data_IF_136327137452
#
_entry.id   IF_136327137452
#
_cell.length_a   1.000
_cell.length_b   1.000
_cell.length_c   1.000
_cell.angle_alpha   90.00
_cell.angle_beta   90.00
_cell.angle_gamma   90.00
#
_symmetry.space_group_name_H-M   'P 1'
#
loop_
_entity.id
_entity.type
_entity.pdbx_description
1 polymer ?
#
# COMPACT_ATOMS: atom_id res chain seq x y z
N UNK A 1 17.92 -3.66 -6.95
CA UNK A 1 16.71 -4.58 -6.43
C UNK A 1 16.25 -4.54 -5.18
N UNK A 2 15.69 -3.33 -5.18
CA UNK A 2 14.38 -3.08 -3.86
C UNK A 2 13.43 -2.74 -3.64
N UNK A 3 12.72 -3.09 -5.40
CA UNK A 3 11.56 -2.26 -5.42
C UNK A 3 10.30 -3.47 -5.13
N UNK A 4 10.66 -4.51 -5.63
CA UNK A 4 10.19 -6.11 -4.65
C UNK A 4 9.66 -5.96 -3.12
N UNK A 5 9.19 -5.62 -2.72
CA UNK A 5 8.67 -5.76 -1.17
C UNK A 5 8.62 -6.83 -0.06
N UNK A 6 8.97 -7.44 -0.84
CA UNK A 6 8.77 -9.26 -0.78
C UNK A 6 10.39 -9.94 -1.67
N UNK A 7 10.83 -9.38 -1.94
CA UNK A 7 12.64 -9.57 -2.62
C UNK A 7 12.19 -10.77 -3.88
N UNK A 8 10.49 -10.89 -4.53
CA UNK A 8 10.71 -11.76 -5.25
C UNK A 8 11.19 -11.92 -6.90
N UNK A 9 11.89 -10.82 -6.93
CA UNK A 9 12.51 -10.40 -8.09
C UNK A 9 14.05 -10.44 -7.87
N UNK A 10 14.99 -11.34 -8.84
CA UNK A 10 16.21 -11.42 -8.50
C UNK A 10 16.93 -11.89 -9.88
N UNK A 11 18.69 -11.42 -9.44
CA UNK A 11 19.36 -11.27 -10.75
C UNK A 11 19.07 -12.63 -11.48
N UNK A 12 18.97 -12.27 -12.58
CA UNK A 12 19.33 -13.31 -13.77
C UNK A 12 21.02 -13.06 -14.85
N UNK A 13 20.66 -14.21 -15.53
CA UNK A 13 22.06 -14.42 -16.30
C UNK A 13 22.27 -12.73 -17.03
N UNK A 14 23.43 -12.20 -17.55
CA UNK A 14 23.48 -10.81 -17.87
C UNK A 14 22.91 -9.51 -17.05
N UNK A 15 22.73 -10.50 -15.88
CA UNK A 15 22.08 -9.00 -14.65
C UNK A 15 21.25 -8.16 -15.10
N UNK A 16 19.61 -9.40 -16.01
CA UNK A 16 18.80 -9.02 -16.57
C UNK A 16 17.75 -9.44 -14.74
N UNK A 17 16.49 -8.97 -14.24
CA UNK A 17 16.30 -9.74 -13.23
C UNK A 17 14.90 -10.36 -13.66
N UNK A 18 14.67 -11.82 -12.76
CA UNK A 18 13.79 -12.27 -12.80
C UNK A 18 13.39 -12.54 -12.17
N UNK A 19 12.09 -13.28 -12.09
CA UNK A 19 11.09 -13.76 -11.05
C UNK A 19 10.77 -15.56 -10.74
N UNK A 20 11.67 -15.89 -10.50
CA UNK A 20 11.16 -17.75 -10.35
C UNK A 20 9.82 -17.86 -10.18
N UNK A 21 9.18 -18.93 -11.21
CA UNK A 21 8.21 -19.66 -11.15
C UNK A 21 7.15 -20.17 -9.69
N UNK A 22 8.37 -20.32 -9.40
CA UNK A 22 7.89 -21.23 -7.87
C UNK A 22 7.57 -20.25 -6.79
N UNK A 23 8.05 -18.82 -7.23
CA UNK A 23 7.78 -18.07 -6.02
C UNK A 23 6.60 -17.49 -6.35
N UNK A 24 5.99 -17.44 -7.60
CA UNK A 24 5.11 -16.49 -7.97
C UNK A 24 4.06 -16.39 -6.99
N UNK A 25 3.59 -17.50 -6.54
CA UNK A 25 2.60 -18.20 -5.19
C UNK A 25 2.25 -16.74 -3.95
N UNK A 26 3.51 -16.21 -3.61
CA UNK A 26 3.55 -15.29 -2.70
C UNK A 26 3.53 -14.04 -3.17
N UNK A 27 3.63 -13.37 -4.25
CA UNK A 27 3.17 -12.18 -5.33
C UNK A 27 2.14 -11.75 -4.23
N UNK A 28 1.71 -10.43 -3.57
CA UNK A 28 0.73 -9.66 -3.43
C UNK A 28 0.08 -8.46 -3.99
N UNK A 29 0.72 -8.95 -5.44
CA UNK A 29 0.04 -8.04 -6.69
C UNK A 29 0.16 -7.08 -6.28
N UNK A 30 1.08 -6.35 -5.81
CA UNK A 30 1.14 -4.57 -5.54
C UNK A 30 1.29 -4.15 -6.63
N UNK A 31 2.27 -4.41 -7.73
CA UNK A 31 2.38 -3.67 -8.95
C UNK A 31 3.89 -2.88 -9.13
N UNK A 32 4.66 -2.68 -8.14
CA UNK A 32 5.70 -1.51 -7.85
C UNK A 32 6.93 -2.43 -9.19
N UNK A 33 7.13 -3.70 -9.57
CA UNK A 33 8.06 -4.04 -10.71
C UNK A 33 7.62 -3.06 -11.52
N UNK A 34 6.14 -3.20 -11.89
CA UNK A 34 5.63 -2.59 -13.51
C UNK A 34 6.17 -1.25 -13.31
N UNK A 35 5.92 -0.42 -11.98
CA UNK A 35 5.40 0.55 -12.00
C UNK A 35 6.67 1.66 -12.43
N UNK A 36 8.04 1.15 -11.68
CA UNK A 36 9.41 1.19 -11.81
C UNK A 36 10.03 0.86 -12.77
N UNK A 37 9.63 0.04 -13.68
CA UNK A 37 10.58 -0.48 -14.48
C UNK A 37 11.07 0.63 -16.16
N UNK A 38 11.81 1.20 -16.06
CA UNK A 38 12.03 2.24 -16.60
C UNK A 38 11.92 1.65 -18.03
N UNK A 39 12.57 0.64 -18.53
CA UNK A 39 12.16 -0.26 -19.75
C UNK A 39 10.79 -0.25 -20.40
N UNK A 40 9.87 -0.67 -19.33
CA UNK A 40 8.74 -1.42 -19.40
C UNK A 40 8.58 -2.50 -19.76
N UNK A 41 9.85 -3.64 -19.27
CA UNK A 41 9.50 -4.65 -19.94
C UNK A 41 8.67 -5.89 -18.80
N UNK A 42 8.47 -5.17 -17.81
CA UNK A 42 7.48 -5.99 -16.74
C UNK A 42 6.16 -6.16 -17.24
N UNK A 43 5.60 -6.75 -17.13
CA UNK A 43 4.03 -7.09 -17.66
C UNK A 43 3.60 -8.43 -16.73
N UNK A 44 2.60 -7.73 -15.53
CA UNK A 44 2.05 -8.65 -14.46
C UNK A 44 1.13 -9.26 -14.79
N UNK A 45 0.57 -10.52 -14.86
CA UNK A 45 -0.56 -11.10 -15.16
C UNK A 45 -1.78 -11.17 -14.06
N UNK A 46 -1.81 -9.92 -13.73
CA UNK A 46 -3.02 -9.21 -13.12
C UNK A 46 -3.60 -7.66 -13.09
N UNK A 47 -4.24 -7.06 -12.83
CA UNK A 47 -4.27 -5.43 -13.47
C UNK A 47 -3.83 -5.03 -11.97
N UNK A 48 -3.17 -3.81 -12.23
CA UNK A 48 -2.29 -2.69 -11.38
C UNK A 48 -3.24 -1.57 -11.58
N UNK A 49 -3.98 -1.83 -12.44
CA UNK A 49 -5.21 -0.16 -12.77
C UNK A 49 -6.09 -0.34 -11.66
N UNK A 50 -6.04 0.30 -10.56
CA UNK A 50 -6.71 0.72 -9.59
C UNK A 50 -8.07 0.83 -9.82
N UNK A 51 -9.42 -0.27 -9.07
CA UNK A 51 -10.11 0.24 -9.21
C UNK A 51 -10.63 2.25 -9.70
N UNK A 52 -11.14 2.35 -10.45
CA UNK A 52 -11.82 3.73 -11.03
C UNK A 52 -12.93 3.75 -10.38
N UNK A 53 -12.91 4.09 -8.52
CA UNK A 53 -13.69 4.40 -7.94
C UNK A 53 -14.62 4.87 -8.60
N UNK A 54 -15.97 4.27 -9.72
CA UNK A 54 -17.17 5.44 -9.63
C UNK A 54 -17.51 5.52 -8.80
N UNK A 55 -17.92 7.00 -8.74
CA UNK A 55 -18.28 8.01 -7.89
C UNK A 55 -19.84 8.23 -7.81
N UNK A 56 -20.63 6.62 -8.47
CA UNK A 56 -21.94 6.55 -8.51
C UNK A 56 -22.57 6.10 -7.12
N UNK A 57 -22.26 5.50 -6.36
CA UNK A 57 -22.64 5.16 -4.86
C UNK A 57 -22.07 5.86 -3.71
N UNK A 58 -21.67 7.15 -3.87
CA UNK A 58 -21.10 8.09 -2.56
C UNK A 58 -22.28 8.18 -1.72
N UNK A 59 -23.10 7.62 -1.05
CA UNK A 59 -24.30 8.20 -0.35
C UNK A 59 -23.38 9.09 0.96
N UNK A 60 -23.71 10.57 0.73
CA UNK A 60 -23.11 11.33 1.46
C UNK A 60 -23.22 10.73 3.29
N UNK A 61 -21.70 10.92 3.82
CA UNK A 61 -21.86 10.10 4.70
C UNK A 61 -21.81 11.50 5.90
N UNK A 62 -22.74 11.52 6.65
CA UNK A 62 -22.70 12.75 7.58
C UNK A 62 -21.28 12.25 8.46
N UNK A 63 -21.09 13.47 9.11
CA UNK A 63 -19.88 13.66 9.94
C UNK A 63 -20.20 12.92 11.05
N UNK A 64 -20.97 12.49 11.87
CA UNK A 64 -20.82 11.89 12.85
C UNK A 64 -20.90 10.24 12.57
N UNK A 65 -21.31 9.72 11.25
CA UNK A 65 -20.95 8.68 10.93
C UNK A 65 -19.51 8.23 10.69
N UNK A 66 -19.22 9.14 10.16
CA UNK A 66 -17.35 9.58 9.89
C UNK A 66 -16.61 9.18 10.89
N UNK A 67 -17.37 9.46 11.82
CA UNK A 67 -16.75 9.74 13.46
C UNK A 67 -16.85 8.25 13.93
N UNK A 68 -17.78 7.76 13.96
CA UNK A 68 -18.16 6.63 14.36
C UNK A 68 -16.77 5.61 13.10
N UNK A 69 -17.00 5.28 11.82
CA UNK A 69 -16.03 4.91 11.50
C UNK A 69 -14.40 5.29 11.77
N UNK A 70 -13.94 5.91 11.66
CA UNK A 70 -13.06 7.08 12.54
C UNK A 70 -12.39 6.43 13.71
N UNK A 71 -13.35 5.58 14.47
CA UNK A 71 -13.09 5.69 16.12
C UNK A 71 -13.24 3.84 15.49
N UNK A 72 -13.68 3.53 15.15
CA UNK A 72 -14.08 1.81 15.08
C UNK A 72 -12.44 1.01 14.98
N UNK A 73 -11.62 1.93 13.68
CA UNK A 73 -9.90 1.16 13.34
C UNK A 73 -8.99 1.92 13.91
N UNK A 74 -9.59 2.34 15.01
CA UNK A 74 -8.21 2.65 16.21
C UNK A 74 -8.09 1.86 17.19
N UNK A 75 -6.84 1.29 17.00
CA UNK A 75 -5.97 0.47 18.63
C UNK A 75 -6.69 1.46 19.82
N UNK A 76 -6.91 0.95 20.76
CA UNK A 76 -7.75 1.65 22.00
C UNK A 76 -6.10 2.49 22.71
N UNK A 77 -6.42 3.67 22.51
CA UNK A 77 -4.89 4.48 23.10
C UNK A 77 -5.29 4.87 23.96
N UNK A 78 -4.76 4.28 25.37
CA UNK A 78 -4.86 4.81 26.95
C UNK A 78 -3.96 5.99 27.03
N UNK A 79 -4.04 6.86 26.96
CA UNK A 79 -3.46 8.56 27.61
C UNK A 79 -3.13 8.24 29.33
N UNK A 80 -1.94 8.82 29.46
CA UNK A 80 -1.64 9.59 30.89
C UNK A 80 -2.78 10.46 30.99
N UNK A 81 -2.94 10.80 32.68
CA UNK A 81 -3.25 11.90 32.36
C UNK A 81 -2.36 12.89 33.33
N UNK A 82 -1.98 13.24 31.75
CA UNK A 82 -0.56 14.26 32.49
C UNK A 82 -1.10 14.84 31.04
N UNK A 83 -1.13 16.42 31.21
CA UNK A 83 -1.16 17.46 29.89
C UNK A 83 0.19 17.47 29.47
N UNK A 84 0.42 17.56 28.37
CA UNK A 84 2.02 17.70 27.45
C UNK A 84 1.66 19.25 26.96
N UNK A 85 3.10 20.05 26.96
CA UNK A 85 3.04 21.32 26.56
C UNK A 85 3.10 21.16 25.02
N UNK A 86 2.30 22.62 24.90
CA UNK A 86 1.76 23.07 22.99
C UNK A 86 2.93 22.56 22.07
N UNK A 87 4.33 23.08 22.38
CA UNK A 87 5.62 22.60 21.53
C UNK A 87 5.44 21.35 21.43
N UNK A 88 5.19 20.44 22.31
CA UNK A 88 5.52 19.21 22.36
C UNK A 88 4.38 18.32 21.03
N UNK A 89 3.58 19.30 20.67
CA UNK A 89 2.51 19.05 19.26
C UNK A 89 2.54 19.36 18.11
N UNK A 90 3.10 20.73 17.99
CA UNK A 90 3.70 21.19 17.09
C UNK A 90 4.76 21.44 16.07
N UNK A 91 5.52 20.27 16.40
CA UNK A 91 6.85 19.74 15.70
C UNK A 91 6.03 18.73 14.91
#
# INVERSE_FOLDING_TARGET
MEICPLSLIIPGSEGMPFMPDEVGAYCTKCGSCEAFCPEGAITPQFKTTHPIIFEKNVHGITPGQMGIYMRQRRSIRNYKDRMIDRETIEE
#
